data_IF_172707872243
#
_entry.id   IF_172707872243
#
_cell.length_a   1.000
_cell.length_b   1.000
_cell.length_c   1.000
_cell.angle_alpha   90.00
_cell.angle_beta   90.00
_cell.angle_gamma   90.00
#
_symmetry.space_group_name_H-M   'P 1'
#
loop_
_entity.id
_entity.type
_entity.pdbx_description
1 polymer ?
#
# COMPACT_ATOMS: atom_id res chain seq x y z
N UNK A 1 -14.38 63.78 -10.57
CA UNK A 1 -13.83 62.62 -10.03
C UNK A 1 -13.71 62.83 -8.88
N UNK A 2 -13.67 61.99 -8.06
CA UNK A 2 -12.71 61.11 -7.83
C UNK A 2 -12.68 59.20 -7.62
N UNK A 3 -11.65 58.90 -7.69
CA UNK A 3 -11.38 57.59 -7.81
C UNK A 3 -11.45 56.84 -6.71
N UNK A 4 -12.21 55.90 -6.85
CA UNK A 4 -12.94 55.09 -5.49
C UNK A 4 -11.65 53.83 -5.77
N UNK A 5 -10.88 53.44 -5.14
CA UNK A 5 -10.06 52.57 -5.03
C UNK A 5 -10.47 51.28 -4.51
N UNK A 6 -11.03 50.34 -4.57
CA UNK A 6 -11.59 48.61 -4.28
C UNK A 6 -10.11 48.22 -3.41
N UNK A 7 -10.29 47.80 -2.14
CA UNK A 7 -9.12 47.25 -2.13
C UNK A 7 -9.27 45.67 -2.33
N UNK A 8 -8.15 44.95 -3.02
CA UNK A 8 -8.10 43.99 -3.43
C UNK A 8 -7.81 43.06 -1.95
N UNK A 9 -9.08 42.30 -1.75
CA UNK A 9 -9.02 41.20 -0.80
C UNK A 9 -8.26 40.18 -1.52
N UNK A 10 -7.37 39.60 -0.75
CA UNK A 10 -6.87 38.50 -1.43
C UNK A 10 -7.91 37.18 -1.07
N UNK A 11 -8.35 36.82 -2.24
CA UNK A 11 -8.52 35.28 -2.27
C UNK A 11 -7.95 34.18 -1.68
N UNK A 12 -7.83 33.99 -0.62
CA UNK A 12 -7.18 33.14 0.01
C UNK A 12 -8.10 31.85 -0.08
N UNK A 13 -8.45 31.37 -1.24
CA UNK A 13 -9.22 29.95 -1.30
C UNK A 13 -8.07 29.02 -0.52
N UNK A 14 -8.32 28.76 0.90
CA UNK A 14 -8.48 27.48 1.41
C UNK A 14 -7.95 26.50 0.80
N UNK A 15 -6.58 26.08 0.91
CA UNK A 15 -5.57 25.02 0.60
C UNK A 15 -5.70 23.94 2.08
N UNK A 16 -6.35 24.56 3.44
CA UNK A 16 -6.23 23.44 4.01
C UNK A 16 -7.44 22.31 4.00
N UNK A 17 -8.34 22.80 3.27
CA UNK A 17 -9.06 20.90 3.15
C UNK A 17 -8.24 20.29 2.08
N UNK A 18 -7.05 20.67 1.51
CA UNK A 18 -6.45 19.68 0.71
C UNK A 18 -5.62 18.66 1.47
N UNK A 19 -4.82 19.52 2.62
CA UNK A 19 -3.80 19.02 3.69
C UNK A 19 -4.02 18.16 4.59
N UNK A 20 -5.46 18.62 5.37
CA UNK A 20 -5.75 17.54 6.54
C UNK A 20 -6.66 16.35 5.27
N UNK A 21 -6.93 16.32 4.30
CA UNK A 21 -7.30 15.40 3.57
C UNK A 21 -5.70 13.98 3.47
N UNK A 22 -5.07 14.69 3.43
CA UNK A 22 -3.78 13.88 3.61
C UNK A 22 -2.91 13.14 4.49
N UNK A 23 -2.97 13.50 5.69
CA UNK A 23 -2.97 12.99 6.79
C UNK A 23 -4.22 11.80 6.76
N UNK A 24 -4.93 11.38 6.69
CA UNK A 24 -6.07 10.58 6.60
C UNK A 24 -6.38 9.69 5.53
N UNK A 25 -5.53 9.21 5.19
CA UNK A 25 -5.94 8.69 3.74
C UNK A 25 -6.79 7.10 3.82
N UNK A 26 -7.93 7.12 3.50
CA UNK A 26 -8.95 6.02 3.75
C UNK A 26 -8.63 5.17 3.00
N UNK A 27 -8.08 3.33 3.72
CA UNK A 27 -7.85 2.09 3.45
C UNK A 27 -8.82 2.04 1.95
N UNK A 28 -7.75 1.80 0.95
CA UNK A 28 -7.87 1.13 0.11
C UNK A 28 -8.08 2.15 -1.04
N UNK A 29 -7.57 3.60 -0.52
CA UNK A 29 -8.41 4.78 -1.23
C UNK A 29 -7.16 4.92 -2.83
N UNK A 30 -7.60 5.62 -3.95
CA UNK A 30 -6.78 5.90 -5.43
C UNK A 30 -5.17 6.23 -4.72
N UNK A 31 -5.50 7.47 -3.94
CA UNK A 31 -4.37 7.73 -3.31
C UNK A 31 -3.53 7.01 -2.43
N UNK A 32 -3.84 6.36 -1.51
CA UNK A 32 -2.94 5.03 -0.85
C UNK A 32 -2.51 4.17 -1.57
N UNK A 33 -2.78 3.64 -2.86
CA UNK A 33 -2.37 2.69 -3.60
C UNK A 33 -1.15 3.43 -4.73
N UNK A 34 -1.60 4.48 -5.20
CA UNK A 34 -0.32 5.40 -5.41
C UNK A 34 0.66 5.59 -4.89
N UNK A 35 0.71 5.74 -3.35
CA UNK A 35 1.81 6.30 -2.45
C UNK A 35 2.15 5.00 -2.33
N UNK A 36 1.59 4.28 -2.26
CA UNK A 36 2.26 2.49 -1.58
C UNK A 36 3.34 2.12 -2.56
N UNK A 37 2.85 2.38 -4.22
CA UNK A 37 3.78 2.46 -5.49
C UNK A 37 4.75 2.83 -5.41
N UNK A 38 4.62 3.81 -4.76
CA UNK A 38 5.63 4.75 -5.21
C UNK A 38 6.64 5.18 -4.09
N UNK A 39 6.06 4.39 -2.86
CA UNK A 39 7.28 4.04 -1.74
C UNK A 39 7.74 2.96 -1.94
N UNK A 40 7.20 1.73 -2.56
CA UNK A 40 7.70 0.77 -2.22
C UNK A 40 8.93 0.95 -3.87
N UNK A 41 8.82 1.30 -5.09
CA UNK A 41 9.90 1.63 -6.18
C UNK A 41 10.25 2.47 -5.67
N UNK A 42 12.08 2.34 -5.63
CA UNK A 42 13.10 2.94 -6.30
C UNK A 42 13.85 3.72 -7.27
N UNK A 43 12.01 3.63 -7.87
CA UNK A 43 12.68 4.03 -9.82
C UNK A 43 11.92 5.06 -10.10
N UNK A 44 11.90 5.37 -11.03
CA UNK A 44 10.81 6.44 -11.31
C UNK A 44 9.88 5.80 -11.82
N UNK A 45 8.59 6.56 -12.09
CA UNK A 45 7.98 5.76 -12.45
C UNK A 45 6.91 6.64 -13.89
N UNK A 46 6.27 6.37 -14.67
CA UNK A 46 5.29 6.85 -15.55
C UNK A 46 3.84 7.04 -15.29
N UNK A 47 2.93 8.16 -15.11
CA UNK A 47 1.74 8.36 -15.23
C UNK A 47 0.91 7.35 -15.34
N UNK A 48 0.93 6.70 -16.87
CA UNK A 48 0.03 5.76 -17.06
C UNK A 48 0.44 4.65 -16.49
N UNK A 49 1.89 4.06 -16.01
CA UNK A 49 1.79 2.88 -15.24
C UNK A 49 1.67 2.80 -14.05
N UNK A 50 1.91 4.24 -13.27
CA UNK A 50 1.37 4.52 -11.89
C UNK A 50 -0.14 4.28 -11.76
N UNK A 51 -1.06 4.92 -12.45
CA UNK A 51 -2.83 4.53 -12.79
C UNK A 51 -2.75 3.01 -13.06
N UNK A 52 -2.22 2.51 -14.06
CA UNK A 52 -1.88 1.03 -14.36
C UNK A 52 -2.45 -0.13 -13.20
N UNK A 53 -1.30 0.30 -12.26
CA UNK A 53 -0.93 -0.82 -11.07
C UNK A 53 -1.17 -0.14 -10.12
N UNK A 54 -1.92 1.04 -9.72
CA UNK A 54 -2.66 1.53 -8.77
C UNK A 54 -4.21 1.36 -9.09
N UNK A 55 -4.30 0.78 -10.31
CA UNK A 55 -5.91 0.82 -10.97
C UNK A 55 -6.83 1.85 -10.37
N UNK A 56 -6.57 2.70 -10.82
CA UNK A 56 -6.64 4.50 -10.99
C UNK A 56 -6.69 5.04 -11.79
N UNK A 57 -7.33 6.22 -12.32
CA UNK A 57 -6.88 6.99 -13.37
C UNK A 57 -6.81 8.31 -13.51
N UNK A 58 -5.57 9.03 -14.43
CA UNK A 58 -4.77 10.18 -14.23
C UNK A 58 -6.01 11.12 -13.72
N UNK A 59 -6.98 11.63 -14.19
CA UNK A 59 -8.07 12.06 -13.59
C UNK A 59 -7.79 12.48 -11.97
N UNK A 60 -8.35 11.39 -11.23
CA UNK A 60 -7.75 11.23 -9.49
C UNK A 60 -6.99 11.18 -9.18
N UNK A 61 -5.45 11.00 -9.87
CA UNK A 61 -5.08 10.83 -9.41
C UNK A 61 -3.54 12.25 -9.95
N UNK A 62 -3.89 12.55 -10.53
CA UNK A 62 -2.78 13.94 -11.35
C UNK A 62 -2.84 14.82 -10.16
N UNK A 63 -4.30 15.71 -9.37
CA UNK A 63 -4.38 16.97 -8.53
C UNK A 63 -3.58 16.10 -7.38
N UNK A 64 -3.52 15.37 -6.90
CA UNK A 64 -2.74 14.28 -5.50
C UNK A 64 -0.92 14.32 -5.93
N UNK A 65 -0.72 14.23 -6.86
CA UNK A 65 0.95 13.92 -7.10
C UNK A 65 1.53 15.36 -7.42
N UNK A 66 0.67 16.49 -7.96
CA UNK A 66 0.59 17.89 -8.12
C UNK A 66 1.17 18.22 -6.22
N UNK A 67 0.54 17.71 -5.57
CA UNK A 67 0.20 18.24 -4.11
C UNK A 67 1.67 18.21 -4.20
N UNK A 68 2.00 16.44 -4.06
CA UNK A 68 3.29 15.27 -3.53
C UNK A 68 4.39 16.36 -4.29
N UNK A 69 4.39 16.70 -5.40
CA UNK A 69 5.76 17.53 -5.82
C UNK A 69 5.35 18.74 -5.63
N UNK A 70 4.50 19.74 -5.11
CA UNK A 70 4.85 21.09 -4.17
C UNK A 70 5.45 21.36 -2.69
N UNK A 71 5.08 20.25 -2.44
CA UNK A 71 5.50 19.84 -1.23
C UNK A 71 6.60 19.13 -0.85
N UNK A 72 7.58 18.75 -2.22
CA UNK A 72 9.08 18.04 -2.56
C UNK A 72 8.72 17.10 -1.72
N UNK A 73 7.90 16.15 -2.03
CA UNK A 73 7.82 14.91 -1.73
C UNK A 73 8.62 13.63 -3.03
N UNK A 74 8.31 14.45 -4.03
CA UNK A 74 8.57 13.48 -5.24
C UNK A 74 9.88 14.79 -6.18
N UNK A 75 10.43 13.92 -6.73
CA UNK A 75 10.83 14.71 -7.97
C UNK A 75 10.27 14.11 -8.97
N UNK A 76 10.24 15.18 -9.95
CA UNK A 76 9.49 15.00 -11.42
C UNK A 76 10.34 15.00 -12.35
N UNK A 77 10.24 14.31 -13.46
CA UNK A 77 11.02 14.64 -14.38
C UNK A 77 10.49 14.73 -15.85
N UNK A 78 10.47 15.80 -16.75
CA UNK A 78 9.43 15.68 -18.03
C UNK A 78 10.50 15.60 -19.10
N UNK A 79 10.04 15.01 -19.88
CA UNK A 79 10.49 14.69 -21.15
C UNK A 79 9.48 14.80 -22.35
N UNK A 80 10.09 14.80 -23.41
CA UNK A 80 8.54 15.14 -24.79
C UNK A 80 9.27 13.57 -25.98
N UNK A 81 8.46 12.49 -25.51
CA UNK A 81 8.08 11.26 -26.46
C UNK A 81 7.45 11.55 -27.54
N UNK A 82 7.34 11.36 -28.82
CA UNK A 82 6.74 11.35 -29.75
C UNK A 82 5.80 12.57 -30.01
N UNK A 83 5.62 13.99 -30.01
CA UNK A 83 5.14 15.12 -29.41
C UNK A 83 4.50 15.61 -28.16
N UNK A 84 4.50 14.22 -27.39
CA UNK A 84 3.31 13.73 -26.06
C UNK A 84 4.64 14.47 -24.77
N UNK A 85 4.22 14.86 -23.96
CA UNK A 85 4.51 15.40 -22.70
C UNK A 85 4.48 14.11 -21.63
N UNK A 86 5.80 13.61 -21.32
CA UNK A 86 5.47 12.62 -20.48
C UNK A 86 6.08 12.85 -18.97
N UNK A 87 5.53 12.75 -17.87
CA UNK A 87 5.81 12.96 -16.44
C UNK A 87 6.15 12.12 -15.81
N UNK A 88 7.36 11.49 -15.33
CA UNK A 88 7.73 10.92 -14.51
C UNK A 88 8.14 11.33 -13.24
N UNK A 89 7.92 10.43 -12.08
CA UNK A 89 7.48 10.44 -10.40
C UNK A 89 8.58 9.52 -9.90
N UNK A 90 9.28 10.23 -9.01
CA UNK A 90 10.24 9.76 -8.45
C UNK A 90 9.89 10.20 -6.64
N UNK A 91 9.52 8.82 -5.64
CA UNK A 91 9.58 9.71 -4.43
C UNK A 91 10.51 9.45 -4.05
N UNK A 92 11.08 11.01 -3.22
CA UNK A 92 12.37 11.65 -2.52
C UNK A 92 12.55 11.98 -1.17
N UNK A 93 11.36 11.83 -0.28
CA UNK A 93 11.02 11.69 0.37
C UNK A 93 9.31 11.06 1.16
N UNK A 94 9.77 10.15 2.17
CA UNK A 94 9.16 8.94 2.44
C UNK A 94 7.93 9.75 3.82
N UNK A 95 8.38 10.86 4.50
CA UNK A 95 7.97 10.54 6.08
C UNK A 95 7.75 12.45 5.75
N UNK A 96 6.89 12.92 6.75
CA UNK A 96 6.75 14.14 6.97
C UNK A 96 4.70 14.80 7.09
N UNK A 97 4.73 15.91 7.07
CA UNK A 97 3.30 16.49 7.44
C UNK A 97 1.88 16.06 6.40
N UNK A 98 2.79 15.11 5.65
CA UNK A 98 1.61 15.03 4.03
C UNK A 98 1.80 13.30 3.86
N UNK A 99 2.74 13.15 4.20
CA UNK A 99 2.74 11.67 3.80
C UNK A 99 1.58 10.77 4.70
N UNK A 100 1.26 9.86 4.11
CA UNK A 100 0.61 8.59 5.32
C UNK A 100 0.99 8.46 6.74
N UNK A 101 0.31 8.71 7.61
CA UNK A 101 0.62 8.32 9.08
C UNK A 101 1.19 6.59 9.15
N UNK A 102 0.64 6.00 8.30
CA UNK A 102 1.50 4.46 8.24
C UNK A 102 2.58 4.68 7.47
N UNK A 103 3.24 5.89 6.66
CA UNK A 103 4.51 5.42 6.46
C UNK A 103 5.33 5.69 7.18
N UNK A 104 5.42 6.16 8.44
CA UNK A 104 6.50 6.20 9.01
C UNK A 104 6.64 4.87 10.25
N UNK A 105 5.40 3.87 10.02
CA UNK A 105 5.56 2.80 10.60
C UNK A 105 5.54 1.41 9.67
N UNK A 106 6.69 0.70 9.66
CA UNK A 106 6.98 -0.34 8.58
C UNK A 106 6.02 -1.46 8.93
N UNK A 107 4.99 -1.54 9.92
CA UNK A 107 4.36 -2.83 10.03
C UNK A 107 3.46 -2.57 9.65
N UNK A 108 2.77 -1.55 9.22
CA UNK A 108 1.09 -1.64 8.47
C UNK A 108 1.63 -1.49 6.98
N UNK A 109 2.38 -1.23 6.57
CA UNK A 109 3.20 -2.16 5.11
C UNK A 109 2.83 -3.95 4.74
N UNK A 110 2.83 -4.43 5.83
CA UNK A 110 2.21 -5.27 5.92
C UNK A 110 1.12 -6.23 5.72
N UNK A 111 0.14 -5.48 5.80
CA UNK A 111 -1.39 -5.56 5.95
C UNK A 111 -1.58 -5.60 3.96
N UNK A 112 -0.90 -4.82 3.24
CA UNK A 112 -0.98 -4.94 2.03
C UNK A 112 -0.23 -5.42 1.21
N UNK A 113 0.97 -6.07 1.94
CA UNK A 113 1.57 -6.99 0.97
C UNK A 113 1.23 -8.62 1.56
N UNK A 114 0.23 -8.71 2.28
CA UNK A 114 -0.29 -10.32 1.97
C UNK A 114 -0.73 -10.43 0.96
N UNK A 115 -0.68 -11.21 0.18
CA UNK A 115 -1.43 -12.49 -0.91
C UNK A 115 -2.58 -12.32 -0.14
N UNK A 116 -3.38 -12.46 -0.74
CA UNK A 116 -5.16 -12.68 -0.85
C UNK A 116 -4.93 -13.55 0.62
N UNK A 117 -5.60 -13.16 1.58
CA UNK A 117 -5.68 -14.06 2.75
C UNK A 117 -6.09 -15.86 2.44
N UNK A 118 -4.88 -16.62 2.87
CA UNK A 118 -5.00 -17.84 2.82
C UNK A 118 -6.45 -18.29 3.32
N UNK A 119 -6.97 -19.44 2.74
CA UNK A 119 -8.54 -19.73 2.95
C UNK A 119 -8.11 -21.02 3.41
N UNK A 120 -9.32 -21.70 4.36
CA UNK A 120 -9.20 -22.96 5.02
C UNK A 120 -8.57 -24.53 4.09
N UNK A 121 -8.82 -24.19 2.87
CA UNK A 121 -8.61 -25.19 1.63
C UNK A 121 -7.19 -24.86 0.84
N UNK A 122 -6.66 -24.05 1.19
CA UNK A 122 -5.56 -23.16 1.04
C UNK A 122 -4.18 -23.70 2.22
N UNK A 123 -5.05 -23.20 2.79
CA UNK A 123 -3.76 -23.71 4.36
C UNK A 123 -3.86 -25.35 4.37
N UNK A 124 -4.49 -26.09 4.36
CA UNK A 124 -4.72 -27.30 4.13
C UNK A 124 -3.88 -27.97 3.30
N UNK A 125 -3.75 -27.42 1.77
CA UNK A 125 -2.69 -27.87 0.90
C UNK A 125 -1.31 -27.48 1.01
N UNK A 126 -1.04 -25.81 1.71
CA UNK A 126 0.43 -25.51 2.18
C UNK A 126 0.82 -26.40 3.32
N UNK A 127 0.25 -27.03 4.17
CA UNK A 127 0.73 -27.63 5.23
C UNK A 127 1.12 -29.12 4.96
N UNK A 128 0.34 -29.80 3.69
CA UNK A 128 0.16 -31.03 3.18
C UNK A 128 1.40 -30.98 2.18
N UNK A 129 1.76 -29.90 1.30
CA UNK A 129 2.84 -29.51 0.64
C UNK A 129 4.12 -29.82 1.08
N UNK A 130 3.93 -29.01 2.27
CA UNK A 130 5.45 -28.18 3.24
C UNK A 130 5.59 -29.40 4.19
N UNK A 131 5.06 -30.33 5.08
CA UNK A 131 5.29 -31.11 5.67
C UNK A 131 4.94 -32.64 5.76
N UNK A 132 5.69 -33.83 5.78
CA UNK A 132 5.23 -35.52 5.87
C UNK A 132 3.80 -35.34 6.52
N UNK A 133 3.45 -34.72 7.79
CA UNK A 133 2.35 -35.15 8.52
C UNK A 133 1.99 -33.85 8.85
N UNK A 134 0.73 -33.62 9.01
CA UNK A 134 0.30 -32.23 10.20
C UNK A 134 0.89 -32.50 11.46
N UNK A 135 1.10 -33.50 11.94
CA UNK A 135 1.62 -33.63 13.09
C UNK A 135 3.26 -32.95 13.33
N UNK A 136 3.86 -33.28 12.34
CA UNK A 136 5.11 -33.05 12.21
C UNK A 136 5.07 -30.71 12.08
N UNK A 137 4.17 -30.62 11.40
CA UNK A 137 4.47 -29.43 10.82
C UNK A 137 3.82 -28.64 12.68
N UNK A 138 3.23 -28.92 12.94
CA UNK A 138 2.37 -28.57 14.75
C UNK A 138 3.75 -28.81 15.69
N UNK A 139 4.15 -29.55 15.83
CA UNK A 139 5.39 -29.90 16.41
C UNK A 139 6.72 -28.76 16.05
N UNK A 140 7.04 -28.36 14.65
CA UNK A 140 8.13 -27.58 14.33
C UNK A 140 7.85 -25.95 14.57
N UNK A 141 6.37 -25.80 14.84
CA UNK A 141 5.63 -24.48 14.94
C UNK A 141 5.57 -24.46 16.74
N UNK A 142 5.72 -25.80 17.56
CA UNK A 142 6.10 -25.94 19.14
C UNK A 142 4.32 -25.67 19.38
N UNK A 143 3.54 -25.35 18.33
CA UNK A 143 2.06 -25.41 19.07
C UNK A 143 1.67 -26.63 19.92
N UNK A 144 1.17 -26.19 21.03
CA UNK A 144 0.23 -26.94 22.38
C UNK A 144 -1.02 -27.14 22.15
N UNK A 145 -1.46 -28.01 23.11
CA UNK A 145 -2.85 -28.51 22.74
C UNK A 145 -3.74 -27.90 22.10
N UNK A 146 -3.96 -26.88 22.88
CA UNK A 146 -4.77 -25.68 22.61
C UNK A 146 -4.67 -25.07 21.05
N UNK A 147 -3.41 -24.94 20.58
CA UNK A 147 -2.85 -23.93 19.42
C UNK A 147 -3.36 -25.27 18.15
N UNK A 148 -3.43 -26.43 18.43
CA UNK A 148 -3.16 -27.74 17.74
C UNK A 148 -4.70 -27.96 17.01
N UNK A 149 -5.98 -27.98 18.37
CA UNK A 149 -6.88 -27.07 18.12
C UNK A 149 -7.49 -26.44 17.37
N UNK A 150 -6.96 -25.39 17.60
CA UNK A 150 -7.20 -24.01 16.49
C UNK A 150 -6.84 -24.08 15.82
N UNK A 151 -5.75 -24.80 15.36
CA UNK A 151 -5.23 -24.95 13.67
C UNK A 151 -6.72 -25.58 13.10
N UNK A 152 -6.67 -26.96 13.80
CA UNK A 152 -7.64 -27.71 12.40
C UNK A 152 -8.95 -26.82 12.26
N UNK A 153 -8.89 -26.52 13.85
CA UNK A 153 -10.18 -25.28 12.84
C UNK A 153 -10.59 -24.31 11.91
N UNK A 154 -8.98 -23.80 11.83
CA UNK A 154 -8.82 -23.36 10.77
C UNK A 154 -8.76 -23.74 9.87
N UNK A 155 -8.06 -25.12 9.62
CA UNK A 155 -7.98 -25.59 8.40
C UNK A 155 -9.36 -26.17 7.78
N UNK A 156 -10.27 -26.16 8.60
CA UNK A 156 -11.88 -26.97 8.30
C UNK A 156 -12.25 -25.98 8.26
N UNK A 157 -12.34 -24.33 8.23
CA UNK A 157 -13.31 -23.23 7.64
C UNK A 157 -13.85 -22.56 9.37
N UNK A 158 -14.03 -23.50 10.36
CA UNK A 158 -14.97 -22.96 11.63
C UNK A 158 -14.21 -22.02 12.73
N UNK A 159 -12.94 -21.39 11.96
CA UNK A 159 -12.56 -20.53 12.04
C UNK A 159 -11.58 -19.52 11.86
N UNK A 160 -11.94 -18.32 11.59
CA UNK A 160 -10.50 -17.74 11.17
C UNK A 160 -8.96 -17.53 11.06
N UNK A 161 -8.56 -17.93 10.10
CA UNK A 161 -7.15 -18.00 10.09
C UNK A 161 -6.09 -16.87 10.62
N UNK A 162 -5.31 -16.93 12.13
CA UNK A 162 -4.56 -15.84 12.15
C UNK A 162 -3.79 -15.58 11.38
N UNK A 163 -3.02 -14.14 11.59
CA UNK A 163 -1.66 -13.90 10.81
C UNK A 163 -0.41 -14.87 11.40
N UNK A 164 -0.53 -15.20 12.41
CA UNK A 164 0.27 -15.97 12.63
C UNK A 164 0.60 -17.17 12.35
N UNK A 165 -0.34 -17.86 11.99
CA UNK A 165 -0.14 -19.37 11.02
C UNK A 165 -0.45 -18.84 9.19
N UNK A 166 -0.69 -17.67 9.24
CA UNK A 166 -0.97 -17.32 7.90
C UNK A 166 0.24 -16.55 7.54
N UNK A 167 1.40 -16.48 7.97
CA UNK A 167 2.56 -15.85 8.18
C UNK A 167 3.59 -17.23 7.78
N UNK A 168 3.27 -18.01 8.99
CA UNK A 168 4.31 -19.37 9.14
C UNK A 168 3.77 -20.06 7.28
N UNK A 169 2.41 -20.60 7.20
CA UNK A 169 2.26 -21.45 5.97
C UNK A 169 2.95 -20.37 4.72
N UNK A 170 3.24 -18.96 4.72
CA UNK A 170 3.69 -18.60 3.60
C UNK A 170 5.19 -18.47 3.59
N UNK A 171 6.03 -18.40 4.41
CA UNK A 171 7.07 -18.44 4.31
C UNK A 171 7.52 -19.88 3.99
N UNK A 172 7.01 -20.85 4.01
CA UNK A 172 7.42 -22.51 2.96
C UNK A 172 6.81 -22.43 1.97
N UNK A 173 5.90 -21.21 1.09
CA UNK A 173 5.52 -21.12 -0.71
C UNK A 173 6.80 -20.57 -0.85
N UNK A 174 7.17 -19.14 -0.35
CA UNK A 174 8.47 -18.93 -0.88
C UNK A 174 9.84 -20.14 -0.85
N UNK A 175 9.96 -20.87 -0.03
CA UNK A 175 11.02 -21.63 0.03
C UNK A 175 11.66 -22.81 -0.70
N UNK A 176 10.39 -23.25 -1.71
CA UNK A 176 10.37 -23.94 -2.52
C UNK A 176 10.16 -23.15 -4.14
N UNK A 177 10.25 -22.29 -4.46
CA UNK A 177 10.57 -21.73 -5.74
C UNK A 177 12.26 -22.19 -6.31
N UNK A 178 11.61 -23.32 -7.40
CA UNK A 178 12.96 -23.93 -7.91
C UNK A 178 13.72 -22.09 -8.46
#
# INVERSE_FOLDING_TARGET
MPQNTIPKSSIERSNAGTESNMRTMPKNSARQRCWTILYKRNKPIRMDDLCLVAQTTSASTRPWLKALENHQYLNVAEFHEDRSKIRVFTLIKKSGPIAPSWSAHTEELRDWNLEPRINAKQLTAIINANAPTLKKWMAMHQLHHAGQTRLRQMMSGNRKITATIENAARKHLHAHKP
#
